data_IF_406047911566
#
_entry.id   IF_406047911566
#
_cell.length_a   1.000
_cell.length_b   1.000
_cell.length_c   1.000
_cell.angle_alpha   90.00
_cell.angle_beta   90.00
_cell.angle_gamma   90.00
#
_symmetry.space_group_name_H-M   'P 1'
#
loop_
_entity.id
_entity.type
_entity.pdbx_description
1 polymer ?
#
# COMPACT_ATOMS: atom_id res chain seq x y z
N UNK A 1 -14.16 9.46 22.51
CA UNK A 1 -13.97 8.03 22.47
C UNK A 1 -12.66 8.37 21.84
N UNK A 2 -11.15 7.84 21.89
CA UNK A 2 -10.32 7.70 21.44
C UNK A 2 -10.30 6.61 20.35
N UNK A 3 -10.40 6.84 18.98
CA UNK A 3 -10.55 5.89 17.82
C UNK A 3 -9.35 4.24 17.84
N UNK A 4 -10.07 3.53 18.67
CA UNK A 4 -9.85 1.97 18.99
C UNK A 4 -8.84 1.06 17.25
N UNK A 5 -9.14 1.88 16.63
CA UNK A 5 -9.01 1.20 14.82
C UNK A 5 -7.89 1.98 14.57
N UNK A 6 -7.33 2.64 15.38
CA UNK A 6 -5.95 3.75 15.19
C UNK A 6 -4.69 2.97 15.31
N UNK A 7 -4.30 2.51 16.56
CA UNK A 7 -3.51 2.09 17.24
C UNK A 7 -1.97 1.33 16.76
N UNK A 8 -3.06 0.58 15.51
CA UNK A 8 -1.53 -0.45 14.89
C UNK A 8 -0.92 0.11 13.85
N UNK A 9 -1.87 1.09 13.25
CA UNK A 9 -0.67 1.38 12.41
C UNK A 9 0.17 3.23 12.03
N UNK A 10 0.08 3.64 13.59
CA UNK A 10 1.22 4.39 13.62
C UNK A 10 2.17 3.63 14.99
N UNK A 11 2.32 2.57 14.94
CA UNK A 11 3.28 1.63 15.46
C UNK A 11 5.09 2.38 15.22
N UNK A 12 5.85 2.81 14.09
CA UNK A 12 6.40 3.31 13.57
C UNK A 12 6.86 4.48 14.11
N UNK A 13 6.15 4.83 14.75
CA UNK A 13 6.24 6.06 15.68
C UNK A 13 7.01 6.21 16.89
N UNK A 14 6.88 4.85 17.54
CA UNK A 14 7.74 4.12 18.58
C UNK A 14 8.63 3.35 17.89
N UNK A 15 10.14 3.77 18.21
CA UNK A 15 11.31 2.97 16.86
C UNK A 15 11.44 1.58 17.95
N UNK A 16 11.23 1.52 19.14
CA UNK A 16 11.71 0.45 20.18
C UNK A 16 10.46 -0.04 19.85
N UNK A 17 9.85 -0.32 20.05
CA UNK A 17 8.61 -1.12 20.02
C UNK A 17 8.18 -1.65 18.45
N UNK A 18 8.45 -0.66 17.41
CA UNK A 18 8.23 -1.18 15.92
C UNK A 18 9.32 -1.83 15.84
N UNK A 19 10.60 -2.01 15.98
CA UNK A 19 11.75 -3.07 16.11
C UNK A 19 11.48 -3.94 16.58
N UNK A 20 10.85 -3.90 18.04
CA UNK A 20 10.16 -5.28 18.34
C UNK A 20 9.74 -6.35 18.15
N UNK A 21 8.71 -5.45 17.63
CA UNK A 21 7.67 -6.23 16.69
C UNK A 21 8.02 -6.98 15.65
N UNK A 22 9.04 -6.25 14.78
CA UNK A 22 9.77 -6.87 13.50
C UNK A 22 10.42 -7.97 13.89
N UNK A 23 11.03 -7.36 14.67
CA UNK A 23 11.89 -8.49 15.32
C UNK A 23 11.32 -9.96 15.74
N UNK A 24 10.12 -10.21 16.36
CA UNK A 24 9.22 -10.57 16.95
C UNK A 24 8.63 -11.31 15.82
N UNK A 25 8.07 -11.14 14.44
CA UNK A 25 7.51 -11.23 13.62
C UNK A 25 8.76 -12.01 12.74
N UNK A 26 9.72 -11.50 12.61
CA UNK A 26 10.38 -12.38 11.99
C UNK A 26 11.09 -14.09 12.15
N UNK A 27 11.38 -14.04 13.55
CA UNK A 27 11.01 -14.99 14.44
C UNK A 27 10.59 -16.02 14.76
N UNK A 28 8.86 -15.38 14.40
CA UNK A 28 8.25 -16.49 13.78
C UNK A 28 7.88 -17.48 13.06
N UNK A 29 7.71 -16.39 11.66
CA UNK A 29 7.24 -16.20 10.18
C UNK A 29 8.73 -16.76 9.67
N UNK A 30 9.56 -16.55 9.82
CA UNK A 30 11.20 -16.37 8.59
C UNK A 30 10.93 -15.46 7.81
N UNK A 31 10.35 -14.66 7.60
CA UNK A 31 10.90 -13.39 6.54
C UNK A 31 11.44 -12.21 7.37
N UNK A 32 12.81 -11.84 6.44
CA UNK A 32 13.55 -10.88 6.19
C UNK A 32 12.76 -9.63 7.00
N UNK A 33 13.61 -9.06 8.13
CA UNK A 33 13.28 -7.76 9.06
C UNK A 33 12.55 -6.77 8.09
N UNK A 34 13.88 -6.37 6.87
CA UNK A 34 13.47 -5.24 5.86
C UNK A 34 11.70 -6.27 5.06
N UNK A 35 11.66 -7.01 4.81
CA UNK A 35 10.34 -7.55 3.96
C UNK A 35 9.45 -7.10 4.73
N UNK A 36 9.37 -7.30 6.22
CA UNK A 36 8.51 -7.46 7.59
C UNK A 36 8.05 -5.81 7.13
N UNK A 37 9.21 -5.08 7.63
CA UNK A 37 8.80 -3.58 7.44
C UNK A 37 8.11 -3.22 6.20
N UNK A 38 8.96 -3.30 5.21
CA UNK A 38 8.22 -2.98 3.98
C UNK A 38 6.48 -3.53 3.90
N UNK A 39 6.00 -4.96 4.09
CA UNK A 39 4.97 -4.95 4.17
C UNK A 39 3.77 -4.09 4.55
N UNK A 40 4.78 -3.15 5.89
CA UNK A 40 3.89 -2.56 6.83
C UNK A 40 3.51 -1.15 6.39
N UNK A 41 4.53 -0.59 5.76
CA UNK A 41 4.42 0.73 5.37
C UNK A 41 3.70 0.54 3.97
N UNK A 42 3.99 -0.48 3.24
CA UNK A 42 2.59 -1.11 1.99
C UNK A 42 1.09 -0.49 2.85
N UNK A 43 1.06 -1.20 4.03
CA UNK A 43 -0.50 -1.64 4.32
C UNK A 43 -0.81 0.12 4.78
N UNK A 44 0.18 1.14 5.54
CA UNK A 44 -0.31 2.18 5.56
C UNK A 44 -0.41 3.21 4.50
N UNK A 45 -0.15 2.95 3.72
CA UNK A 45 0.15 3.20 2.02
C UNK A 45 -1.51 2.91 1.33
N UNK A 46 -1.60 1.82 1.64
CA UNK A 46 -2.99 0.93 0.95
C UNK A 46 -4.31 1.25 2.14
N UNK A 47 -3.87 1.27 2.96
CA UNK A 47 -4.90 2.11 3.86
C UNK A 47 -5.09 3.38 3.34
N UNK A 48 -4.50 4.24 3.42
CA UNK A 48 -4.46 5.73 2.91
C UNK A 48 -4.87 6.16 1.37
N UNK A 49 -4.54 5.16 0.74
CA UNK A 49 -5.03 5.29 -1.36
C UNK A 49 -5.99 4.99 -0.92
N UNK A 50 -7.10 4.17 -0.63
CA UNK A 50 -8.09 3.01 -0.62
C UNK A 50 -9.43 4.05 -0.21
N UNK A 51 -8.62 5.25 1.54
CA UNK A 51 -9.60 6.06 2.13
C UNK A 51 -9.70 7.04 0.92
N UNK A 52 -9.27 7.48 -0.14
CA UNK A 52 -9.13 8.81 -0.51
C UNK A 52 -9.95 8.48 -2.03
N UNK A 53 -10.43 6.96 -2.29
CA UNK A 53 -10.81 6.72 -2.93
C UNK A 53 -11.53 5.46 -3.13
N UNK A 54 -12.73 5.35 -3.32
CA UNK A 54 -13.65 4.30 -3.72
C UNK A 54 -13.74 3.51 -4.75
N UNK A 55 -12.80 4.35 -6.06
CA UNK A 55 -13.03 3.52 -7.40
C UNK A 55 -11.66 2.55 -7.19
N UNK A 56 -10.39 2.62 -6.51
CA UNK A 56 -9.58 2.05 -6.25
C UNK A 56 -9.54 0.98 -6.29
N UNK A 57 -9.45 -0.68 -6.93
CA UNK A 57 -9.69 -1.51 -6.87
C UNK A 57 -8.29 -2.49 -6.97
N UNK A 58 -7.82 -2.57 -5.89
CA UNK A 58 -6.61 -2.88 -5.11
C UNK A 58 -6.52 -4.90 -5.72
N UNK A 59 -5.21 -4.64 -6.79
CA UNK A 59 -4.96 -5.88 -7.33
C UNK A 59 -3.86 -6.91 -6.62
N UNK A 60 -2.48 -7.64 -7.86
CA UNK A 60 -1.60 -8.17 -7.62
C UNK A 60 -1.13 -9.03 -6.95
N UNK A 61 -0.29 -9.17 -7.01
CA UNK A 61 0.95 -10.24 -6.03
C UNK A 61 0.40 -9.68 -4.52
N UNK A 62 0.61 -8.24 -4.26
CA UNK A 62 0.26 -7.75 -2.65
C UNK A 62 -0.83 -8.24 -2.70
N UNK A 63 -1.86 -8.27 -3.42
CA UNK A 63 -3.44 -8.44 -3.14
C UNK A 63 -3.73 -9.94 -3.01
N UNK A 64 -3.17 -10.57 -3.77
CA UNK A 64 -3.13 -11.69 -3.11
C UNK A 64 -2.53 -12.39 -1.67
N UNK A 65 -1.38 -11.82 -1.72
CA UNK A 65 -0.66 -12.18 -0.23
C UNK A 65 -1.64 -11.58 1.06
N UNK A 66 -2.06 -10.19 0.99
CA UNK A 66 -3.09 -9.67 2.03
C UNK A 66 -3.97 -10.16 2.13
N UNK A 67 -5.16 -10.63 1.13
CA UNK A 67 -6.33 -10.69 1.60
C UNK A 67 -6.70 -12.01 1.40
N UNK A 68 -6.06 -12.56 0.45
CA UNK A 68 -6.91 -14.27 -0.16
C UNK A 68 -5.79 -15.19 0.43
N UNK A 69 -4.41 -15.72 0.59
CA UNK A 69 -3.75 -16.63 0.58
C UNK A 69 -2.89 -16.31 1.72
N UNK A 70 -2.99 -15.38 2.90
CA UNK A 70 -1.36 -15.51 3.73
C UNK A 70 -0.38 -14.67 2.97
N UNK A 71 0.35 -14.40 3.93
CA UNK A 71 1.88 -14.30 3.73
C UNK A 71 2.96 -15.49 2.99
N UNK A 72 2.68 -16.18 1.97
CA UNK A 72 3.11 -17.00 1.56
C UNK A 72 4.46 -17.04 0.96
N UNK A 73 4.18 -15.47 0.40
CA UNK A 73 5.25 -14.88 0.31
C UNK A 73 5.09 -13.53 -0.26
N UNK A 74 5.91 -12.65 0.17
CA UNK A 74 5.84 -10.86 -0.06
C UNK A 74 6.27 -10.63 -1.34
N UNK A 75 5.18 -8.93 -1.62
CA UNK A 75 4.94 -8.63 -2.82
C UNK A 75 5.60 -7.19 -2.35
N UNK A 76 6.24 -6.39 -3.52
CA UNK A 76 6.55 -5.31 -2.21
C UNK A 76 5.72 -3.72 -3.10
N UNK A 77 5.08 -4.24 -3.98
CA UNK A 77 4.29 -3.04 -4.99
C UNK A 77 3.22 -2.82 -4.88
N UNK A 78 2.53 -1.74 -4.66
CA UNK A 78 0.63 -1.40 -4.37
C UNK A 78 0.20 -1.35 -6.12
N UNK A 79 -0.47 -2.46 -6.68
CA UNK A 79 -1.40 -2.72 -7.81
C UNK A 79 -2.51 -2.35 -7.71
N UNK A 80 -3.13 -1.46 -8.51
CA UNK A 80 -4.58 -0.88 -8.69
C UNK A 80 -4.90 -0.86 -9.52
N UNK A 81 -6.53 -1.29 -9.98
CA UNK A 81 -7.00 -0.85 -11.30
C UNK A 81 -8.26 0.60 -10.72
N UNK A 82 -8.08 1.07 -12.02
CA UNK A 82 -9.84 2.03 -11.95
C UNK A 82 -10.49 1.39 -13.04
N UNK A 83 -11.84 1.26 -13.13
CA UNK A 83 -13.17 0.87 -13.90
C UNK A 83 -12.76 2.11 -14.68
N UNK A 84 -12.77 1.78 -16.17
CA UNK A 84 -13.42 2.78 -16.79
C UNK A 84 -13.60 2.28 -18.53
N UNK A 85 -14.55 2.88 -19.00
CA UNK A 85 -15.16 2.08 -20.18
C UNK A 85 -14.25 1.81 -21.05
N UNK A 86 -14.79 0.21 -21.99
CA UNK A 86 -13.26 0.12 -22.89
C UNK A 86 -12.87 0.51 -23.75
N UNK A 87 -13.93 1.50 -24.40
CA UNK A 87 -13.61 2.52 -25.57
C UNK A 87 -13.13 3.63 -25.33
N UNK A 88 -12.65 4.00 -23.59
CA UNK A 88 -12.42 5.20 -23.15
C UNK A 88 -11.38 5.58 -23.41
N UNK A 89 -11.38 6.60 -24.06
CA UNK A 89 -10.33 7.51 -24.73
C UNK A 89 -9.14 8.20 -23.95
N UNK A 90 -7.85 8.38 -24.48
CA UNK A 90 -6.42 8.92 -23.83
C UNK A 90 -7.37 10.24 -22.85
N UNK A 91 -8.08 10.95 -23.33
CA UNK A 91 -8.71 12.07 -22.78
C UNK A 91 -9.20 11.68 -21.28
N UNK A 92 -10.35 10.71 -21.76
CA UNK A 92 -10.95 10.26 -20.37
C UNK A 92 -10.34 9.71 -19.36
N UNK A 93 -9.68 8.55 -19.88
CA UNK A 93 -8.42 8.07 -18.89
C UNK A 93 -7.69 9.28 -17.90
N UNK A 94 -7.24 10.12 -18.82
CA UNK A 94 -6.28 11.30 -17.93
C UNK A 94 -7.41 12.45 -17.19
N UNK A 95 -8.66 12.07 -17.11
CA UNK A 95 -9.47 13.20 -16.56
C UNK A 95 -9.49 11.92 -15.02
N UNK A 96 -10.03 10.57 -15.36
CA UNK A 96 -10.47 9.41 -14.21
C UNK A 96 -9.23 9.18 -13.23
N UNK A 97 -7.51 10.00 -13.81
CA UNK A 97 -6.73 9.13 -13.49
C UNK A 97 -6.35 10.85 -12.13
N UNK A 98 -7.30 11.80 -12.40
CA UNK A 98 -6.72 12.99 -11.74
C UNK A 98 -6.96 12.77 -10.32
N UNK A 99 -8.23 12.57 -9.37
CA UNK A 99 -8.18 12.03 -8.38
C UNK A 99 -7.13 11.59 -7.91
N UNK A 100 -6.69 10.39 -8.41
CA UNK A 100 -5.49 9.48 -7.72
C UNK A 100 -3.85 10.90 -7.84
N UNK A 101 -4.04 11.40 -8.87
CA UNK A 101 -2.88 12.13 -8.81
C UNK A 101 -2.40 13.16 -7.83
N UNK A 102 -3.86 13.37 -7.14
CA UNK A 102 -4.15 14.38 -5.96
C UNK A 102 -3.53 13.66 -4.91
N UNK A 103 -4.48 12.64 -4.76
CA UNK A 103 -4.07 11.58 -3.27
C UNK A 103 -2.59 11.25 -3.48
N UNK A 104 -2.26 10.58 -4.62
CA UNK A 104 -0.44 10.38 -4.21
C UNK A 104 0.25 11.32 -4.14
N UNK A 105 -0.01 12.71 -4.27
CA UNK A 105 0.80 13.98 -4.26
C UNK A 105 0.58 14.59 -2.90
N UNK A 106 -0.14 14.52 -2.47
CA UNK A 106 -0.78 14.55 -0.98
C UNK A 106 -0.12 13.55 0.11
N UNK A 107 0.29 12.42 -0.31
CA UNK A 107 0.88 11.40 0.79
C UNK A 107 1.91 12.63 1.66
N UNK A 108 2.68 12.97 1.28
CA UNK A 108 3.87 13.51 1.89
C UNK A 108 3.38 14.57 2.95
N UNK A 109 2.25 15.32 2.87
CA UNK A 109 0.91 16.09 3.42
C UNK A 109 0.47 14.80 4.79
N UNK A 110 0.15 14.06 4.40
CA UNK A 110 -0.91 13.16 5.32
C UNK A 110 -0.05 12.66 6.06
N UNK A 111 1.14 11.97 5.55
CA UNK A 111 1.65 10.61 5.81
C UNK A 111 3.27 11.50 5.81
N UNK A 112 3.59 11.90 6.92
CA UNK A 112 5.20 12.57 7.11
C UNK A 112 6.40 11.58 6.88
N UNK A 113 5.67 10.54 7.54
CA UNK A 113 6.63 9.25 7.02
C UNK A 113 7.09 9.42 5.70
N UNK A 114 6.39 9.56 4.88
CA UNK A 114 6.72 9.17 3.27
C UNK A 114 7.12 10.37 2.57
N UNK A 115 8.21 10.08 1.39
CA UNK A 115 8.64 11.13 0.67
C UNK A 115 8.15 10.81 -0.89
N UNK A 116 7.49 11.64 -1.76
CA UNK A 116 7.29 11.66 -3.10
C UNK A 116 8.56 11.69 -3.93
N UNK A 117 9.03 10.34 -4.15
CA UNK A 117 10.47 10.37 -5.12
C UNK A 117 9.54 10.80 -6.73
N UNK A 118 8.58 9.83 -6.53
CA UNK A 118 8.08 10.37 -8.61
C UNK A 118 6.60 10.13 -8.62
N UNK A 119 6.47 11.24 -9.47
CA UNK A 119 4.87 12.01 -8.80
C UNK A 119 4.30 10.67 -9.80
N UNK A 120 2.89 10.48 -9.95
CA UNK A 120 1.99 9.76 -10.37
C UNK A 120 1.95 10.08 -12.11
N UNK A 121 2.71 9.22 -13.23
CA UNK A 121 3.01 9.84 -14.40
C UNK A 121 2.14 8.77 -15.03
N UNK A 122 1.46 9.32 -16.23
CA UNK A 122 1.09 8.11 -17.28
C UNK A 122 1.69 7.52 -18.10
N UNK A 123 1.47 6.62 -18.78
CA UNK A 123 2.63 5.37 -19.00
C UNK A 123 1.33 4.97 -20.51
N UNK A 124 2.00 4.20 -21.52
CA UNK A 124 1.45 3.50 -22.70
C UNK A 124 -0.38 4.35 -22.94
N UNK A 125 0.07 5.58 -23.38
CA UNK A 125 -1.95 6.50 -23.35
C UNK A 125 -2.12 6.60 -22.92
N UNK A 126 -1.76 7.03 -21.09
CA UNK A 126 -2.96 6.58 -20.26
C UNK A 126 -3.30 5.63 -20.22
N UNK A 127 -3.14 4.48 -20.58
CA UNK A 127 -3.48 2.93 -20.02
C UNK A 127 -2.74 2.91 -18.34
N UNK A 128 -2.06 3.09 -18.36
CA UNK A 128 -0.86 2.82 -16.92
C UNK A 128 -0.27 4.63 -16.41
N UNK A 129 -0.18 4.27 -14.56
CA UNK A 129 0.17 5.09 -13.93
C UNK A 129 0.89 4.51 -13.09
N UNK A 130 2.08 5.56 -12.87
CA UNK A 130 3.42 4.67 -12.07
C UNK A 130 4.20 5.94 -10.90
N UNK A 131 3.70 5.67 -9.36
CA UNK A 131 4.56 6.66 -8.87
C UNK A 131 5.47 5.67 -7.78
N UNK A 132 6.10 5.88 -7.51
CA UNK A 132 7.39 5.61 -6.27
C UNK A 132 7.25 6.46 -5.17
N UNK A 133 7.06 6.35 -3.91
CA UNK A 133 7.10 7.03 -2.42
C UNK A 133 8.08 6.22 -1.70
N UNK A 134 9.08 6.86 -0.85
CA UNK A 134 9.84 6.41 -0.14
C UNK A 134 9.79 6.87 1.27
N UNK A 135 10.29 6.16 2.41
CA UNK A 135 10.24 6.14 4.03
C UNK A 135 11.74 5.47 4.14
N UNK A 136 12.01 6.38 5.45
CA UNK A 136 13.60 6.23 5.82
C UNK A 136 12.92 4.94 6.82
N UNK A 137 13.74 3.63 6.44
CA UNK A 137 13.65 2.39 7.02
C UNK A 137 14.43 2.55 8.28
N UNK A 138 13.92 1.59 9.59
CA UNK A 138 14.55 1.66 10.62
C UNK A 138 15.39 0.28 10.49
N UNK A 139 15.46 -0.20 9.54
CA UNK A 139 15.77 -1.61 9.70
C UNK A 139 17.70 -1.75 8.53
N UNK A 140 17.29 -0.83 7.54
CA UNK A 140 18.45 -0.68 7.11
C UNK A 140 18.79 0.68 6.67
N UNK A 141 20.04 1.20 6.49
CA UNK A 141 20.62 2.41 6.52
C UNK A 141 20.06 3.36 5.42
N UNK A 142 19.24 2.77 4.75
CA UNK A 142 18.73 3.48 3.14
C UNK A 142 17.72 3.48 3.43
N UNK A 143 16.99 4.30 2.51
CA UNK A 143 15.76 4.77 2.39
C UNK A 143 14.95 3.23 1.62
N UNK A 144 13.70 3.25 1.61
CA UNK A 144 13.36 1.90 1.02
C UNK A 144 12.00 2.28 0.34
N UNK A 145 11.57 1.84 -1.32
CA UNK A 145 10.74 2.14 -1.76
C UNK A 145 9.64 1.14 -2.24
N UNK A 146 8.23 1.90 -2.04
CA UNK A 146 7.22 1.35 -2.61
C UNK A 146 6.44 1.84 -3.85
N UNK A 147 7.01 0.58 -4.88
CA UNK A 147 5.87 1.27 -6.09
C UNK A 147 4.69 1.12 -6.45
N UNK A 148 3.81 2.32 -6.33
CA UNK A 148 1.97 2.75 -6.91
C UNK A 148 2.12 2.45 -8.23
N UNK A 149 1.29 1.55 -8.59
CA UNK A 149 0.99 1.10 -9.98
C UNK A 149 -0.65 1.09 -10.22
N UNK A 150 -1.62 2.12 -11.35
CA UNK A 150 -2.94 2.12 -11.54
C UNK A 150 -3.02 2.08 -12.61
N UNK A 151 -3.52 0.95 -13.18
CA UNK A 151 -4.20 0.55 -14.50
C UNK A 151 -5.36 1.23 -15.00
N UNK A 152 -6.16 1.96 -15.92
CA UNK A 152 -6.81 1.85 -16.60
C UNK A 152 -7.37 1.31 -17.70
N UNK A 153 -7.25 -0.14 -17.81
CA UNK A 153 -6.70 -0.78 -19.08
C UNK A 153 -8.14 -1.82 -18.85
N UNK A 154 -8.27 -2.18 -17.56
CA UNK A 154 -8.84 -3.68 -17.49
C UNK A 154 -10.50 -3.23 -17.08
N UNK A 155 -11.76 -3.71 -17.90
CA UNK A 155 -12.98 -3.71 -16.91
C UNK A 155 -12.84 -4.70 -16.15
N UNK A 156 -13.70 -4.47 -15.37
CA UNK A 156 -13.87 -5.11 -14.32
C UNK A 156 -15.12 -6.44 -14.85
N UNK A 157 -14.60 -7.93 -14.67
CA UNK A 157 -15.52 -8.53 -15.09
C UNK A 157 -16.37 -9.23 -14.02
N UNK A 158 -16.18 -8.68 -12.89
CA UNK A 158 -17.55 -8.94 -11.54
C UNK A 158 -17.03 -7.65 -11.00
N UNK A 159 -18.22 -7.59 -9.73
CA UNK A 159 -18.21 -6.43 -9.16
C UNK A 159 -17.47 -6.20 -8.23
N UNK A 160 -16.13 -5.54 -7.82
CA UNK A 160 -15.60 -5.16 -6.82
C UNK A 160 -16.03 -5.76 -5.36
N UNK A 161 -15.46 -6.12 -4.54
CA UNK A 161 -15.86 -6.53 -3.30
C UNK A 161 -15.01 -6.15 -2.44
N UNK A 162 -15.56 -5.75 -1.41
CA UNK A 162 -14.11 -4.76 0.04
C UNK A 162 -14.43 -6.26 1.03
N UNK A 163 -12.86 -6.24 1.08
CA UNK A 163 -12.42 -7.16 2.13
C UNK A 163 -11.28 -6.91 3.12
N UNK A 164 -11.26 -7.49 3.89
CA UNK A 164 -10.04 -6.90 4.92
C UNK A 164 -8.24 -7.29 4.70
N UNK A 165 -7.62 -6.33 4.38
CA UNK A 165 -6.17 -6.88 3.85
C UNK A 165 -5.75 -6.40 5.15
N UNK A 166 -4.61 -7.62 5.75
CA UNK A 166 -3.70 -7.76 6.57
C UNK A 166 -2.19 -7.63 6.29
N UNK A 167 -1.54 -6.93 7.35
CA UNK A 167 -0.39 -7.15 7.71
C UNK A 167 0.57 -7.99 7.92
N UNK A 168 1.87 -8.47 7.63
CA UNK A 168 2.19 -9.37 8.35
C UNK A 168 2.71 -9.32 9.50
N UNK A 169 2.82 -7.54 10.22
CA UNK A 169 3.69 -7.75 11.17
C UNK A 169 2.49 -8.13 12.31
N UNK A 170 2.92 -9.04 13.60
CA UNK A 170 2.43 -8.82 14.62
C UNK A 170 3.01 -8.41 16.20
N UNK A 171 1.37 -8.81 17.12
CA UNK A 171 2.04 -7.65 18.13
C UNK A 171 3.06 -8.60 18.54
N UNK A 172 4.14 -8.17 19.82
CA UNK A 172 5.09 -9.15 20.55
C UNK A 172 4.61 -9.65 21.52
N UNK A 173 3.26 -8.96 22.22
CA UNK A 173 2.48 -9.30 23.21
C UNK A 173 1.48 -10.59 22.93
N UNK A 174 1.31 -10.23 22.15
CA UNK A 174 -0.35 -11.11 21.75
C UNK A 174 0.09 -12.44 20.52
N UNK A 175 0.53 -11.92 20.09
CA UNK A 175 0.93 -12.65 18.38
C UNK A 175 -0.12 -12.27 17.13
N UNK A 176 -1.31 -11.54 17.53
CA UNK A 176 -2.09 -10.96 16.72
C UNK A 176 -1.29 -9.91 15.86
N UNK A 177 -1.51 -10.09 14.69
CA UNK A 177 -1.76 -9.04 12.88
C UNK A 177 -2.26 -7.71 13.81
N UNK A 178 -1.02 -7.13 13.94
CA UNK A 178 -1.10 -5.68 13.89
C UNK A 178 -1.76 -4.94 12.82
N UNK A 179 -3.10 -4.47 12.92
CA UNK A 179 -3.94 -3.79 11.51
C UNK A 179 -4.19 -2.46 11.96
#
# INVERSE_FOLDING_TARGET
>A
MPNENGAGFDIYEDPDLFAEAINFTSAITGFAARLIEKDYFASVLLRHLCSESADLVFKGGTCLSKVYWGFSRLSEDLDFSVAVPLEATRGQRRVAASPMKQAVGAIPTTLRTFRLEEALRGFNVSTQYVSALSYESQIVEEAEKIKVEIGFREPLLLGAVALEARTLLLDPVGGEAMV
#
